data_IF_200895218305
#
_entry.id   IF_200895218305
#
_cell.length_a   1.000
_cell.length_b   1.000
_cell.length_c   1.000
_cell.angle_alpha   90.00
_cell.angle_beta   90.00
_cell.angle_gamma   90.00
#
_symmetry.space_group_name_H-M   'P 1'
#
loop_
_entity.id
_entity.type
_entity.pdbx_description
1 polymer ?
#
# COMPACT_ATOMS: atom_id res chain seq x y z
N UNK A 1 -2.90 -18.57 -7.13
CA UNK A 1 -2.36 -18.81 -5.73
C UNK A 1 -1.72 -17.62 -4.51
N UNK A 2 -2.60 -16.57 -4.44
CA UNK A 2 -1.55 -15.70 -4.40
C UNK A 2 -2.10 -14.80 -2.52
N UNK A 3 -2.46 -15.65 -1.64
CA UNK A 3 -2.74 -15.51 -0.67
C UNK A 3 -1.74 -15.81 0.79
N UNK A 4 -1.13 -16.52 0.20
CA UNK A 4 0.38 -17.01 1.63
C UNK A 4 1.41 -16.06 2.08
N UNK A 5 1.77 -15.07 0.62
CA UNK A 5 2.90 -13.96 1.05
C UNK A 5 2.38 -13.38 1.94
N UNK A 6 1.39 -12.93 2.61
CA UNK A 6 1.08 -11.65 3.66
C UNK A 6 1.14 -13.05 4.89
N UNK A 7 0.89 -14.08 4.81
CA UNK A 7 0.54 -15.14 6.07
C UNK A 7 1.73 -15.26 6.14
N UNK A 8 2.92 -15.51 5.40
CA UNK A 8 4.24 -15.06 5.46
C UNK A 8 5.05 -14.52 6.63
N UNK A 9 4.41 -13.34 6.38
CA UNK A 9 5.15 -12.32 6.74
C UNK A 9 4.24 -11.57 8.54
N UNK A 10 2.89 -11.62 8.53
CA UNK A 10 2.23 -11.42 9.53
C UNK A 10 2.82 -11.49 10.66
N UNK A 11 2.62 -13.43 11.08
CA UNK A 11 3.51 -13.52 12.24
C UNK A 11 4.75 -13.15 13.02
N UNK A 12 5.43 -12.52 12.03
CA UNK A 12 6.61 -11.89 12.30
C UNK A 12 6.80 -10.29 12.40
N UNK A 13 5.37 -9.62 12.52
CA UNK A 13 5.60 -8.72 12.82
C UNK A 13 4.76 -7.70 13.95
N UNK A 14 4.71 -7.17 14.61
CA UNK A 14 4.58 -6.62 15.88
C UNK A 14 3.87 -5.31 15.81
N UNK A 15 3.14 -5.04 16.32
CA UNK A 15 2.54 -3.65 15.81
C UNK A 15 2.40 -3.08 17.34
N UNK A 16 3.16 -1.92 17.57
CA UNK A 16 2.86 -0.61 18.86
C UNK A 16 2.13 0.05 18.63
N UNK A 17 1.27 0.09 19.74
CA UNK A 17 -0.18 0.82 19.50
C UNK A 17 0.29 2.41 20.64
N UNK A 18 0.51 3.29 20.34
CA UNK A 18 0.66 4.78 20.80
C UNK A 18 0.42 4.63 22.17
N UNK A 19 0.79 4.81 22.81
CA UNK A 19 0.17 4.89 24.75
C UNK A 19 0.12 6.67 25.01
N UNK A 20 0.61 7.90 24.16
CA UNK A 20 -0.35 9.26 24.22
C UNK A 20 -0.88 9.63 22.63
N UNK A 21 -0.83 10.73 22.62
CA UNK A 21 -1.68 11.30 21.43
C UNK A 21 -0.61 12.09 20.79
N UNK A 22 0.85 12.09 21.23
CA UNK A 22 1.93 12.55 20.41
C UNK A 22 2.34 10.92 19.84
N UNK A 23 2.38 9.90 20.14
CA UNK A 23 3.09 9.00 19.73
C UNK A 23 2.09 8.35 18.27
N UNK A 24 3.12 7.92 17.32
CA UNK A 24 2.84 7.53 15.96
C UNK A 24 2.70 5.48 16.19
N UNK A 25 1.35 4.80 15.90
CA UNK A 25 1.85 3.07 15.74
C UNK A 25 3.37 3.39 14.68
N UNK A 26 3.77 2.04 15.35
CA UNK A 26 4.92 1.54 14.61
C UNK A 26 4.93 0.04 14.24
N UNK A 27 5.34 -0.45 13.43
CA UNK A 27 5.52 -2.04 13.09
C UNK A 27 6.82 -1.89 13.17
N UNK A 28 6.80 -3.03 13.79
CA UNK A 28 8.34 -3.67 13.96
C UNK A 28 8.23 -5.53 13.20
N UNK A 29 9.51 -5.54 13.22
CA UNK A 29 9.83 -7.11 13.06
C UNK A 29 10.33 -7.63 14.21
N UNK A 30 9.63 -9.13 14.32
CA UNK A 30 9.94 -9.49 15.78
C UNK A 30 11.28 -10.35 15.57
N UNK A 31 12.16 -10.34 16.91
CA UNK A 31 13.71 -10.73 16.97
C UNK A 31 13.29 -12.10 17.72
N UNK A 32 14.39 -13.06 17.32
CA UNK A 32 14.18 -14.47 16.96
C UNK A 32 15.57 -14.65 17.78
N UNK A 33 16.72 -15.76 18.82
CA UNK A 33 17.98 -15.79 19.10
C UNK A 33 18.63 -16.58 17.76
N UNK A 34 19.56 -16.26 17.83
CA UNK A 34 20.49 -16.79 16.44
C UNK A 34 20.34 -18.68 17.48
N UNK A 35 20.65 -19.67 16.51
CA UNK A 35 21.30 -21.30 16.57
C UNK A 35 22.65 -20.47 16.94
N UNK A 36 23.44 -20.25 16.08
CA UNK A 36 25.07 -20.25 16.82
C UNK A 36 25.19 -19.31 17.69
N UNK A 37 24.63 -18.76 18.38
CA UNK A 37 24.92 -17.97 19.33
C UNK A 37 23.47 -17.49 20.07
N UNK A 38 22.64 -18.55 21.04
CA UNK A 38 21.49 -17.87 21.71
C UNK A 38 21.77 -16.06 22.49
N UNK A 39 22.78 -15.78 23.30
CA UNK A 39 22.76 -14.64 23.52
C UNK A 39 22.59 -13.26 22.67
N UNK A 40 22.88 -13.29 21.36
CA UNK A 40 22.68 -12.60 20.15
C UNK A 40 20.93 -12.83 19.18
N UNK A 41 20.50 -11.83 19.14
CA UNK A 41 19.36 -11.91 18.54
C UNK A 41 19.19 -11.30 17.24
N UNK A 42 18.90 -11.89 16.14
CA UNK A 42 18.69 -11.30 14.78
C UNK A 42 16.69 -11.51 14.57
N UNK A 43 16.58 -11.13 13.24
CA UNK A 43 14.95 -10.39 13.01
C UNK A 43 14.61 -11.85 12.52
N UNK A 44 13.40 -12.38 12.79
CA UNK A 44 12.52 -13.97 12.49
C UNK A 44 12.80 -14.31 11.68
N UNK A 45 12.95 -13.68 10.18
CA UNK A 45 12.70 -13.64 8.66
C UNK A 45 14.28 -14.11 8.31
N UNK A 46 15.53 -14.09 9.13
CA UNK A 46 17.09 -14.20 8.79
C UNK A 46 16.91 -15.81 8.90
N UNK A 47 17.53 -16.45 8.19
CA UNK A 47 17.96 -17.74 7.70
C UNK A 47 19.33 -17.51 8.27
N UNK A 48 19.64 -18.76 9.22
CA UNK A 48 21.36 -18.52 9.43
C UNK A 48 21.97 -19.38 8.47
N UNK A 49 21.44 -20.88 8.12
CA UNK A 49 22.20 -21.74 7.00
C UNK A 49 22.35 -21.09 6.02
N UNK A 50 21.25 -20.23 5.37
CA UNK A 50 21.39 -19.49 4.01
C UNK A 50 21.85 -18.10 3.93
N UNK A 51 22.37 -17.48 5.55
CA UNK A 51 22.52 -16.23 5.55
C UNK A 51 22.23 -15.26 4.30
N UNK A 52 20.87 -15.42 4.86
CA UNK A 52 19.79 -14.84 3.56
C UNK A 52 18.51 -14.32 4.71
N UNK A 53 17.81 -12.85 3.83
CA UNK A 53 16.70 -12.32 4.89
C UNK A 53 15.72 -13.69 3.94
N UNK A 54 14.48 -14.36 4.47
CA UNK A 54 13.25 -14.99 4.08
C UNK A 54 12.74 -14.06 3.64
N UNK A 55 12.46 -12.47 4.47
CA UNK A 55 11.39 -11.86 4.17
C UNK A 55 11.51 -11.24 2.35
N UNK A 56 12.56 -11.20 1.55
CA UNK A 56 12.68 -11.29 0.66
C UNK A 56 11.74 -12.21 -0.80
N UNK A 57 11.76 -13.27 0.13
CA UNK A 57 10.75 -14.10 -1.20
C UNK A 57 9.33 -14.27 -0.69
N UNK A 58 9.06 -13.57 0.91
CA UNK A 58 7.95 -13.79 1.26
C UNK A 58 7.24 -11.97 0.77
N UNK A 59 7.75 -11.34 0.43
CA UNK A 59 7.32 -9.74 -0.06
C UNK A 59 6.48 -9.72 -1.46
N UNK A 60 5.45 -8.95 -1.30
CA UNK A 60 4.67 -8.90 -2.81
C UNK A 60 5.60 -8.83 -3.86
N UNK A 61 5.19 -9.33 -5.16
CA UNK A 61 6.11 -9.39 -5.79
C UNK A 61 6.14 -8.37 -6.88
N UNK A 62 5.76 -6.86 -6.62
CA UNK A 62 6.29 -5.57 -6.82
C UNK A 62 7.72 -5.07 -6.29
N UNK A 63 7.56 -5.84 -4.94
CA UNK A 63 8.96 -5.68 -3.53
C UNK A 63 9.65 -6.50 -3.93
N UNK A 64 10.10 -7.87 -4.68
CA UNK A 64 10.18 -8.94 -5.08
C UNK A 64 11.47 -8.28 -6.76
N UNK A 65 10.76 -7.43 -7.33
CA UNK A 65 11.41 -6.62 -8.69
C UNK A 65 11.86 -6.13 -8.51
N UNK A 66 12.26 -4.83 -7.26
CA UNK A 66 12.51 -4.02 -6.69
C UNK A 66 14.36 -4.13 -7.20
N UNK A 67 15.17 -3.05 -7.63
CA UNK A 67 14.65 -1.81 -8.71
C UNK A 67 14.29 -2.32 -10.23
N UNK A 68 14.45 -3.10 -10.39
CA UNK A 68 14.06 -3.82 -12.00
C UNK A 68 12.79 -4.03 -12.04
N UNK A 69 12.33 -3.38 -13.31
CA UNK A 69 10.78 -3.47 -13.80
C UNK A 69 10.70 -3.90 -15.08
N UNK A 70 9.50 -4.24 -15.76
CA UNK A 70 9.40 -4.60 -16.94
C UNK A 70 7.97 -3.40 -17.25
N UNK A 71 8.21 -2.95 -18.61
CA UNK A 71 7.74 -1.48 -18.96
C UNK A 71 6.14 -2.01 -20.14
N UNK A 72 6.69 -3.24 -20.14
CA UNK A 72 5.96 -3.78 -21.53
C UNK A 72 6.99 -3.97 -23.01
N UNK A 73 8.05 -3.34 -22.82
CA UNK A 73 8.97 -3.36 -24.29
C UNK A 73 10.39 -3.67 -23.46
N UNK A 74 11.01 -3.49 -22.33
CA UNK A 74 12.42 -3.20 -21.78
C UNK A 74 12.25 -3.54 -20.95
N UNK A 75 13.79 -4.00 -20.07
CA UNK A 75 13.96 -3.81 -18.64
C UNK A 75 14.32 -2.06 -18.71
N UNK A 76 13.80 -1.61 -17.36
CA UNK A 76 13.80 -0.45 -16.95
C UNK A 76 14.24 -0.48 -14.91
N UNK A 77 15.39 0.26 -14.88
CA UNK A 77 15.61 0.56 -13.43
C UNK A 77 14.44 1.69 -12.83
N UNK A 78 13.68 1.34 -12.02
CA UNK A 78 12.48 2.61 -11.52
C UNK A 78 13.39 3.37 -10.32
N UNK A 79 14.34 2.69 -9.78
CA UNK A 79 15.60 3.97 -8.95
C UNK A 79 17.09 3.27 -9.64
N UNK A 80 17.26 4.23 -9.84
CA UNK A 80 19.05 4.57 -10.28
C UNK A 80 19.99 4.90 -9.19
N UNK A 81 18.92 5.53 -8.24
CA UNK A 81 19.76 5.65 -6.50
C UNK A 81 20.16 4.36 -5.64
N UNK A 82 19.24 3.23 -6.38
CA UNK A 82 19.11 2.09 -5.48
C UNK A 82 20.84 1.96 -5.08
N UNK A 83 21.40 1.61 -3.87
CA UNK A 83 22.90 0.82 -3.43
C UNK A 83 23.29 0.15 -3.60
N UNK A 84 22.60 -0.68 -4.09
CA UNK A 84 22.76 -2.04 -4.77
C UNK A 84 23.78 -1.97 -6.24
N UNK A 85 22.53 -1.17 -7.27
CA UNK A 85 22.95 -1.47 -8.69
C UNK A 85 24.56 -0.56 -8.85
N UNK A 86 24.75 -1.59 -9.86
CA UNK A 86 26.47 -1.28 -10.41
C UNK A 86 27.70 -1.72 -9.16
N UNK A 87 26.97 -2.30 -8.07
CA UNK A 87 27.85 -3.09 -7.55
C UNK A 87 28.16 -4.84 -7.15
N UNK A 88 29.18 -5.02 -6.98
CA UNK A 88 29.42 -6.70 -7.06
C UNK A 88 28.79 -7.33 -9.28
N UNK A 89 29.30 -8.69 -8.94
CA UNK A 89 28.58 -9.51 -9.80
C UNK A 89 27.21 -10.47 -9.78
N UNK A 90 26.58 -10.41 -10.77
CA UNK A 90 25.16 -11.01 -10.68
C UNK A 90 25.35 -12.26 -11.49
N UNK A 91 25.06 -13.36 -10.82
CA UNK A 91 24.99 -15.06 -12.01
C UNK A 91 24.11 -14.67 -13.10
N UNK A 92 24.62 -15.33 -14.08
CA UNK A 92 23.10 -15.55 -15.39
C UNK A 92 22.22 -15.94 -14.57
N UNK A 93 21.91 -16.98 -14.01
CA UNK A 93 20.55 -17.28 -13.30
C UNK A 93 20.01 -16.28 -12.36
N UNK A 94 20.34 -15.56 -11.63
CA UNK A 94 20.16 -14.77 -10.76
C UNK A 94 19.21 -13.47 -11.66
N UNK A 95 20.13 -13.20 -12.72
CA UNK A 95 19.68 -11.69 -13.87
C UNK A 95 18.09 -12.54 -14.26
N UNK A 96 18.17 -13.49 -14.89
CA UNK A 96 17.32 -14.59 -15.71
C UNK A 96 15.78 -14.18 -14.68
N UNK A 97 16.23 -15.41 -13.08
CA UNK A 97 15.17 -15.08 -12.10
C UNK A 97 14.42 -13.71 -12.50
N UNK A 98 15.53 -12.57 -12.06
CA UNK A 98 15.22 -11.40 -11.79
C UNK A 98 14.32 -10.74 -12.98
N UNK A 99 14.93 -10.91 -13.95
CA UNK A 99 13.88 -10.70 -15.54
C UNK A 99 12.48 -11.24 -15.83
N UNK A 100 12.23 -13.03 -15.52
CA UNK A 100 11.09 -13.41 -15.34
C UNK A 100 10.16 -12.74 -14.48
N UNK A 101 10.64 -12.53 -12.77
CA UNK A 101 9.70 -12.07 -11.74
C UNK A 101 9.38 -10.46 -12.38
N UNK A 102 10.02 -9.62 -12.92
CA UNK A 102 9.83 -8.13 -13.44
C UNK A 102 8.75 -8.49 -14.49
N UNK A 103 8.82 -9.47 -15.54
CA UNK A 103 7.84 -9.78 -16.49
C UNK A 103 6.32 -9.99 -15.79
N UNK A 104 6.55 -11.05 -14.63
CA UNK A 104 5.37 -11.73 -14.03
C UNK A 104 4.94 -10.46 -13.06
N UNK A 105 5.24 -9.68 -12.91
CA UNK A 105 4.90 -8.89 -11.94
C UNK A 105 4.27 -7.84 -12.84
N UNK A 106 4.59 -7.30 -14.08
CA UNK A 106 4.27 -6.32 -15.16
C UNK A 106 2.68 -7.31 -15.56
N UNK A 107 2.62 -8.45 -15.73
CA UNK A 107 1.48 -9.00 -15.94
C UNK A 107 0.23 -8.97 -15.16
N UNK A 108 0.89 -9.30 -13.89
CA UNK A 108 0.28 -9.30 -12.78
C UNK A 108 -0.83 -7.90 -12.37
N UNK A 109 0.13 -6.86 -12.31
CA UNK A 109 -0.39 -5.71 -12.39
C UNK A 109 -1.10 -5.13 -13.42
N UNK A 110 -1.19 -5.67 -14.47
CA UNK A 110 -1.90 -5.26 -15.80
C UNK A 110 -3.41 -5.87 -15.61
N UNK A 111 -3.42 -7.68 -14.83
CA UNK A 111 -4.51 -8.00 -15.02
C UNK A 111 -5.28 -7.33 -13.42
N UNK A 112 -4.61 -6.98 -12.48
CA UNK A 112 -5.18 -6.57 -11.49
C UNK A 112 -5.95 -4.95 -11.78
N UNK A 113 -5.39 -4.18 -12.94
CA UNK A 113 -5.73 -3.04 -12.96
C UNK A 113 -7.06 -3.16 -13.89
N UNK A 114 -6.75 -4.22 -14.67
CA UNK A 114 -8.06 -4.76 -15.59
C UNK A 114 -9.53 -4.95 -14.48
N UNK A 115 -9.13 -6.34 -13.18
CA UNK A 115 -10.12 -6.44 -12.45
C UNK A 115 -10.38 -5.30 -11.67
N UNK A 116 -9.87 -4.35 -11.21
CA UNK A 116 -9.94 -3.81 -10.23
C UNK A 116 -11.50 -2.69 -10.05
N UNK A 117 -11.43 -2.15 -11.63
CA UNK A 117 -13.00 -1.68 -11.63
C UNK A 117 -14.18 -2.55 -10.98
N UNK A 118 -14.33 -3.53 -11.74
CA UNK A 118 -15.02 -4.53 -11.82
C UNK A 118 -15.24 -4.68 -10.02
N UNK A 119 -14.51 -5.47 -9.23
CA UNK A 119 -14.47 -5.58 -8.01
C UNK A 119 -14.96 -3.92 -7.30
N UNK A 120 -14.73 -2.84 -7.92
CA UNK A 120 -14.97 -1.73 -6.70
C UNK A 120 -16.53 -1.87 -6.95
N UNK A 121 -16.91 -1.78 -8.58
CA UNK A 121 -18.25 -1.45 -8.83
C UNK A 121 -19.14 -2.92 -7.85
N UNK A 122 -18.81 -3.81 -7.53
CA UNK A 122 -19.08 -4.94 -6.83
C UNK A 122 -20.09 -4.59 -5.24
N UNK A 123 -18.45 -3.65 -4.69
CA UNK A 123 -18.31 -3.08 -3.35
C UNK A 123 -19.21 -1.91 -3.27
N UNK A 124 -19.38 -1.28 -4.08
CA UNK A 124 -19.86 -0.13 -3.78
C UNK A 124 -21.64 -0.21 -4.43
N UNK A 125 -22.14 -0.75 -4.91
CA UNK A 125 -23.48 -1.49 -5.22
C UNK A 125 -23.57 -2.17 -3.94
N UNK A 126 -22.88 -2.93 -3.08
CA UNK A 126 -23.50 -3.77 -2.08
C UNK A 126 -23.36 -2.49 -0.99
N UNK A 127 -22.65 -1.31 -0.40
CA UNK A 127 -22.37 -0.45 0.09
C UNK A 127 -23.52 0.39 0.13
N UNK A 128 -24.11 0.65 -0.96
CA UNK A 128 -25.17 1.48 -1.29
C UNK A 128 -26.56 1.02 -1.37
N UNK A 129 -26.31 -0.87 -1.25
CA UNK A 129 -27.62 -1.38 -1.12
C UNK A 129 -28.20 -1.28 0.55
N UNK A 130 -27.02 -1.28 1.32
CA UNK A 130 -27.01 -1.29 2.73
C UNK A 130 -26.91 -0.08 3.27
N UNK A 131 -26.86 0.77 2.35
CA UNK A 131 -27.06 2.04 3.03
C UNK A 131 -28.44 2.43 2.96
N UNK A 132 -29.43 2.04 1.77
CA UNK A 132 -30.42 2.04 1.26
C UNK A 132 -31.52 1.29 2.20
N UNK A 133 -30.48 0.13 2.33
CA UNK A 133 -31.85 -0.44 3.25
C UNK A 133 -31.75 -0.27 4.89
N UNK A 134 -30.42 0.46 5.65
CA UNK A 134 -30.48 1.48 6.41
C UNK A 134 -31.23 1.86 6.27
N UNK A 135 -31.53 3.21 5.52
CA UNK A 135 -32.16 4.32 5.53
C UNK A 135 -33.60 4.03 5.88
N UNK A 136 -34.03 2.67 5.17
CA UNK A 136 -35.63 2.30 5.29
C UNK A 136 -35.62 1.59 6.34
N UNK A 137 -35.03 1.18 7.05
CA UNK A 137 -35.06 0.91 8.50
C UNK A 137 -35.15 1.95 9.90
N UNK A 138 -35.00 2.52 9.77
CA UNK A 138 -34.66 4.09 10.40
C UNK A 138 -36.20 3.74 11.11
N UNK A 139 -36.19 4.27 12.39
CA UNK A 139 -37.36 4.91 13.09
C UNK A 139 -37.62 5.91 12.97
N UNK A 140 -38.95 6.38 13.06
CA UNK A 140 -39.56 7.89 12.74
C UNK A 140 -38.48 8.90 13.58
N UNK A 141 -38.30 8.67 14.52
CA UNK A 141 -37.78 9.67 15.61
C UNK A 141 -35.96 10.12 15.10
N UNK A 142 -35.58 8.73 14.45
CA UNK A 142 -34.14 8.80 13.67
C UNK A 142 -34.52 9.37 12.75
N UNK A 143 -35.19 9.46 11.95
CA UNK A 143 -35.82 9.76 10.41
C UNK A 143 -35.77 11.08 10.36
N UNK A 144 -36.20 12.27 11.62
CA UNK A 144 -36.39 13.52 11.64
C UNK A 144 -35.27 13.65 12.50
N UNK A 145 -34.62 13.25 12.84
CA UNK A 145 -32.96 13.87 13.80
C UNK A 145 -32.27 13.73 12.38
N UNK A 146 -32.45 12.88 11.57
CA UNK A 146 -31.54 13.22 10.24
C UNK A 146 -31.71 14.32 9.38
N UNK A 147 -33.43 14.38 9.23
CA UNK A 147 -33.96 15.44 8.14
C UNK A 147 -33.26 16.61 8.76
N UNK A 148 -33.66 16.92 10.02
CA UNK A 148 -33.05 18.31 10.81
C UNK A 148 -31.32 18.74 10.79
N UNK A 149 -30.43 17.41 10.44
CA UNK A 149 -29.44 17.75 10.60
C UNK A 149 -28.91 17.72 9.16
N UNK A 150 -29.54 17.46 7.95
CA UNK A 150 -29.67 17.34 6.49
C UNK A 150 -29.92 18.98 6.10
N UNK A 151 -31.05 19.36 7.01
CA UNK A 151 -32.12 20.87 6.94
C UNK A 151 -30.46 22.31 6.89
N UNK A 152 -30.03 21.72 8.63
CA UNK A 152 -28.68 22.76 9.11
C UNK A 152 -27.77 22.60 8.39
N UNK A 153 -27.19 21.75 7.39
CA UNK A 153 -26.18 20.88 6.59
C UNK A 153 -26.17 22.37 5.41
N UNK A 154 -27.35 22.21 4.54
CA UNK A 154 -27.85 22.97 3.92
C UNK A 154 -27.84 24.25 3.62
N UNK A 155 -28.03 25.12 4.84
CA UNK A 155 -28.55 26.30 5.67
C UNK A 155 -26.85 27.19 6.05
N UNK A 156 -25.60 26.10 6.08
CA UNK A 156 -24.79 26.84 6.00
C UNK A 156 -24.06 27.12 5.05
N UNK A 157 -23.81 26.60 3.57
CA UNK A 157 -23.50 26.96 2.45
C UNK A 157 -23.74 27.88 1.75
N UNK A 158 -24.78 29.13 2.01
CA UNK A 158 -25.14 30.03 1.43
C UNK A 158 -24.29 31.25 1.56
N UNK A 159 -22.82 31.50 1.56
CA UNK A 159 -22.30 32.48 1.82
C UNK A 159 -20.95 32.80 1.35
N UNK A 160 -20.54 32.56 0.44
CA UNK A 160 -19.63 33.09 -0.34
C UNK A 160 -19.28 32.75 -1.85
N UNK A 161 -19.86 33.81 -3.15
CA UNK A 161 -19.99 33.28 -4.63
C UNK A 161 -19.90 35.00 -5.29
N UNK A 162 -18.67 35.19 -5.50
CA UNK A 162 -18.60 36.45 -6.61
C UNK A 162 -18.27 37.65 -6.08
N UNK A 163 -17.22 38.89 -6.77
CA UNK A 163 -16.66 38.26 -7.88
C UNK A 163 -15.70 39.62 -8.37
N UNK A 164 -14.75 39.28 -9.28
CA UNK A 164 -14.28 40.77 -10.02
C UNK A 164 -12.89 40.52 -9.64
N UNK A 165 -11.60 40.93 -10.28
CA UNK A 165 -11.44 41.53 -11.55
C UNK A 165 -9.68 41.13 -11.79
N UNK A 166 -8.89 40.49 -12.48
CA UNK A 166 -7.26 40.83 -12.60
C UNK A 166 -7.11 41.99 -13.20
N UNK A 167 -5.65 41.42 -12.77
CA UNK A 167 -4.55 42.17 -13.92
C UNK A 167 -3.25 41.69 -13.69
N UNK A 168 -2.54 41.14 -14.39
CA UNK A 168 -0.49 40.78 -14.87
C UNK A 168 0.14 41.62 -13.75
N UNK A 169 1.16 40.36 -13.31
CA UNK A 169 2.45 40.65 -14.08
C UNK A 169 3.50 39.49 -13.45
N UNK A 170 4.13 38.90 -14.67
CA UNK A 170 5.31 38.44 -14.38
C UNK A 170 6.67 39.12 -14.10
N UNK A 171 7.13 38.43 -13.14
CA UNK A 171 8.54 37.58 -13.18
C UNK A 171 9.41 36.55 -12.21
N UNK A 172 10.46 36.44 -12.85
CA UNK A 172 11.39 35.41 -12.01
C UNK A 172 12.32 36.03 -11.02
N UNK A 173 12.65 34.96 -9.72
CA UNK A 173 14.53 35.00 -9.59
C UNK A 173 14.54 34.95 -7.80
N UNK A 174 14.76 34.20 -7.60
CA UNK A 174 16.37 34.19 -6.81
C UNK A 174 16.44 32.50 -6.88
#
# INVERSE_FOLDING_TARGET
MNQGFVMNILPGIGIHMPESEHDSFYFETLRKPLESDPETTSCIFYNEQANACEIRYGRPISCQTYPLEFNGEKFVLSSKDCPGVGEGEVTKEALQEARNLAEQEFNERKETTVALPAIYSVLMNQMLKQSAEAMQNLSEEDRKKMDEILAKSNEGSEGEEGTSTGQSEQDPGA
#
